data_IF_161561291743
#
_entry.id   IF_161561291743
#
_cell.length_a   1.000
_cell.length_b   1.000
_cell.length_c   1.000
_cell.angle_alpha   90.00
_cell.angle_beta   90.00
_cell.angle_gamma   90.00
#
_symmetry.space_group_name_H-M   'P 1'
#
loop_
_entity.id
_entity.type
_entity.pdbx_description
1 polymer ?
#
# COMPACT_ATOMS: atom_id res chain seq x y z
N UNK A 1 -15.15 -49.42 22.89
CA UNK A 1 -14.81 -49.41 21.45
C UNK A 1 -13.84 -47.87 21.75
N UNK A 2 -12.86 -47.75 21.69
CA UNK A 2 -11.73 -47.00 22.11
C UNK A 2 -12.38 -45.18 22.05
N UNK A 3 -12.09 -45.04 23.51
CA UNK A 3 -12.06 -43.34 24.19
C UNK A 3 -10.27 -43.41 23.47
N UNK A 4 -10.39 -42.73 22.39
CA UNK A 4 -8.61 -42.17 22.09
C UNK A 4 -8.77 -41.49 22.80
N UNK A 5 -7.72 -41.64 24.24
CA UNK A 5 -7.72 -40.27 25.20
C UNK A 5 -6.69 -38.93 24.48
N UNK A 6 -7.44 -37.58 24.71
CA UNK A 6 -6.72 -36.94 24.46
C UNK A 6 -5.40 -36.84 25.55
N UNK A 7 -4.54 -36.96 24.45
CA UNK A 7 -3.20 -36.18 24.98
C UNK A 7 -2.93 -35.23 25.66
N UNK A 8 -3.07 -35.06 26.62
CA UNK A 8 -2.37 -34.02 27.61
C UNK A 8 -1.72 -34.10 27.55
N UNK A 9 -0.79 -33.16 26.69
CA UNK A 9 0.55 -32.40 26.73
C UNK A 9 1.05 -31.86 27.85
N UNK A 10 1.61 -31.99 28.91
CA UNK A 10 2.01 -31.11 29.61
C UNK A 10 3.24 -30.54 29.31
N UNK A 11 2.75 -29.21 28.79
CA UNK A 11 3.81 -28.09 28.71
C UNK A 11 4.03 -27.78 30.03
N UNK A 12 4.64 -28.74 31.24
CA UNK A 12 5.51 -28.50 32.51
C UNK A 12 6.50 -27.87 31.59
N UNK A 13 7.17 -26.35 31.48
CA UNK A 13 8.60 -26.23 31.13
C UNK A 13 8.13 -24.40 31.61
N UNK A 14 9.54 -24.27 32.50
CA UNK A 14 9.60 -22.70 32.93
C UNK A 14 10.27 -22.22 31.75
N UNK A 15 9.90 -21.53 31.11
CA UNK A 15 10.40 -20.36 30.25
C UNK A 15 11.46 -19.93 30.16
N UNK A 16 12.30 -20.31 30.23
CA UNK A 16 14.13 -19.66 29.94
C UNK A 16 14.09 -18.82 29.07
N UNK A 17 15.05 -17.58 29.22
CA UNK A 17 15.71 -17.25 28.07
C UNK A 17 16.89 -16.94 28.64
N UNK A 18 17.99 -17.27 27.63
CA UNK A 18 19.25 -17.19 28.22
C UNK A 18 19.94 -15.78 26.89
N UNK A 19 20.40 -14.44 27.59
CA UNK A 19 20.95 -13.53 26.76
C UNK A 19 22.10 -13.31 26.82
N UNK A 20 22.70 -13.16 25.37
CA UNK A 20 24.11 -13.34 25.03
C UNK A 20 24.37 -11.76 25.61
N UNK A 21 25.88 -11.23 25.98
CA UNK A 21 26.51 -9.90 26.08
C UNK A 21 26.39 -9.31 24.60
N UNK A 22 26.20 -10.13 23.71
CA UNK A 22 26.41 -10.16 22.24
C UNK A 22 25.32 -9.42 21.46
N UNK A 23 25.30 -8.59 20.83
CA UNK A 23 24.62 -7.67 19.72
C UNK A 23 24.64 -8.81 18.08
N UNK A 24 23.47 -8.57 17.64
CA UNK A 24 23.18 -9.78 16.49
C UNK A 24 23.77 -9.19 15.22
N UNK A 25 24.78 -9.45 14.71
CA UNK A 25 25.21 -8.95 13.25
C UNK A 25 24.01 -9.45 11.99
N UNK A 26 23.67 -8.32 11.77
CA UNK A 26 22.75 -8.55 9.90
C UNK A 26 23.55 -9.52 9.08
N UNK A 27 22.74 -9.17 7.28
CA UNK A 27 23.79 -10.10 6.33
C UNK A 27 24.52 -9.31 6.06
N UNK A 28 24.00 -7.97 6.29
CA UNK A 28 25.35 -6.60 5.64
C UNK A 28 26.31 -6.29 6.35
N UNK A 29 26.67 -7.30 7.35
CA UNK A 29 27.73 -6.81 8.55
C UNK A 29 27.22 -5.73 9.69
N UNK A 30 25.90 -4.79 9.41
CA UNK A 30 26.09 -4.17 10.26
C UNK A 30 25.73 -4.79 11.94
N UNK A 31 25.82 -4.04 12.82
CA UNK A 31 25.56 -4.30 14.21
C UNK A 31 24.08 -3.72 14.35
N UNK A 32 22.99 -4.83 14.99
CA UNK A 32 21.41 -4.45 14.90
C UNK A 32 21.68 -3.97 16.29
N UNK A 33 20.33 -3.06 16.26
CA UNK A 33 19.74 -2.76 18.09
C UNK A 33 19.10 -4.00 18.64
N UNK A 34 19.92 -5.25 18.25
CA UNK A 34 19.28 -6.88 18.48
C UNK A 34 20.21 -7.35 19.54
N UNK A 35 19.99 -7.74 20.59
CA UNK A 35 20.89 -8.99 20.98
C UNK A 35 20.75 -10.60 21.31
N UNK A 36 21.46 -11.15 20.89
CA UNK A 36 21.24 -12.76 20.74
C UNK A 36 21.09 -13.12 21.80
N UNK A 37 19.98 -13.91 21.87
CA UNK A 37 19.07 -14.76 22.81
C UNK A 37 19.01 -16.34 22.23
N UNK A 38 18.96 -17.05 23.63
CA UNK A 38 18.19 -18.52 23.41
C UNK A 38 16.50 -18.25 24.22
N UNK A 39 15.80 -18.96 23.66
CA UNK A 39 14.76 -18.88 24.17
C UNK A 39 14.37 -20.85 24.54
N UNK A 40 14.10 -21.34 25.64
CA UNK A 40 13.93 -22.94 25.99
C UNK A 40 12.56 -22.78 26.44
N UNK A 41 11.61 -23.54 25.89
CA UNK A 41 10.46 -24.06 26.17
C UNK A 41 10.26 -25.51 26.48
N UNK A 42 10.10 -26.21 27.63
CA UNK A 42 10.89 -27.25 27.91
C UNK A 42 11.78 -28.05 27.55
N UNK A 43 11.49 -29.02 26.33
CA UNK A 43 13.17 -30.07 25.22
C UNK A 43 13.08 -28.83 23.98
N UNK A 44 12.30 -27.64 23.66
CA UNK A 44 11.93 -27.07 23.07
C UNK A 44 13.15 -25.79 22.84
N UNK A 45 14.43 -25.38 21.94
CA UNK A 45 15.05 -24.74 22.48
C UNK A 45 15.13 -23.64 20.41
N UNK A 46 15.24 -22.47 20.49
CA UNK A 46 14.96 -21.22 19.65
C UNK A 46 15.75 -20.30 19.77
N UNK A 47 16.65 -19.74 18.57
CA UNK A 47 17.51 -19.05 18.83
C UNK A 47 16.74 -17.36 18.78
N UNK A 48 17.04 -16.57 18.98
CA UNK A 48 16.56 -15.49 19.44
C UNK A 48 16.78 -14.40 19.44
N UNK A 49 16.10 -13.00 19.18
CA UNK A 49 16.51 -12.03 19.35
C UNK A 49 16.16 -11.00 20.85
N UNK A 50 16.55 -9.72 21.26
CA UNK A 50 16.45 -9.28 22.37
C UNK A 50 16.42 -7.83 22.22
N UNK A 51 15.40 -7.34 22.12
CA UNK A 51 15.15 -5.52 21.93
C UNK A 51 15.01 -5.29 23.31
N UNK A 52 15.84 -3.98 23.97
CA UNK A 52 15.74 -3.42 24.99
C UNK A 52 15.58 -2.09 24.26
N UNK A 53 14.66 -1.51 25.35
CA UNK A 53 14.86 -0.03 25.26
C UNK A 53 13.71 0.94 26.48
N UNK A 54 13.92 1.96 26.88
CA UNK A 54 13.22 2.20 28.00
C UNK A 54 11.79 2.71 27.69
N UNK A 55 11.13 2.71 26.15
CA UNK A 55 10.15 3.02 25.49
C UNK A 55 8.93 1.74 25.62
N UNK A 56 9.91 0.82 25.86
CA UNK A 56 9.35 -1.12 25.75
C UNK A 56 8.28 -1.24 27.34
N UNK A 57 6.85 -1.31 27.24
CA UNK A 57 6.21 -1.28 27.95
C UNK A 57 5.81 -2.67 28.23
N UNK A 58 5.32 -3.44 29.33
CA UNK A 58 4.63 -4.64 29.35
C UNK A 58 3.15 -4.57 28.96
N UNK A 59 2.10 -3.23 29.24
CA UNK A 59 1.10 -3.18 28.24
C UNK A 59 1.09 -3.15 26.66
N UNK A 60 2.24 -2.54 26.08
CA UNK A 60 2.77 -3.10 24.59
C UNK A 60 2.51 -4.38 24.25
N UNK A 61 3.22 -5.52 24.89
CA UNK A 61 3.09 -6.64 24.61
C UNK A 61 2.19 -7.29 24.97
N UNK A 62 0.88 -7.24 26.18
CA UNK A 62 -0.35 -7.60 26.46
C UNK A 62 -1.50 -7.14 25.18
N UNK A 63 -1.02 -5.83 24.72
CA UNK A 63 -1.91 -5.69 23.63
C UNK A 63 -1.59 -6.51 21.97
N UNK A 64 0.03 -6.87 22.29
CA UNK A 64 0.44 -7.42 20.92
C UNK A 64 0.70 -8.72 21.09
N UNK A 65 -0.24 -9.53 22.27
CA UNK A 65 0.66 -11.32 22.40
C UNK A 65 -0.53 -12.14 21.75
N UNK A 66 -1.25 -11.52 21.20
CA UNK A 66 -2.31 -12.25 20.51
C UNK A 66 -2.42 -11.71 18.75
N UNK A 67 -1.45 -10.92 18.98
CA UNK A 67 -1.56 -10.50 17.42
C UNK A 67 -0.18 -11.30 16.73
N UNK A 68 -0.61 -12.20 15.97
CA UNK A 68 0.08 -12.41 14.12
C UNK A 68 -0.05 -11.38 13.33
N UNK A 69 1.12 -11.10 12.42
CA UNK A 69 1.08 -10.93 11.23
C UNK A 69 2.39 -11.13 10.59
N UNK A 70 1.94 -11.48 9.39
CA UNK A 70 3.28 -12.08 8.54
C UNK A 70 4.09 -10.43 8.22
N UNK A 71 3.73 -9.43 8.74
CA UNK A 71 4.88 -7.83 8.32
C UNK A 71 5.16 -7.59 9.57
N UNK A 72 4.79 -8.55 11.16
CA UNK A 72 5.46 -8.08 12.23
C UNK A 72 6.77 -8.99 12.40
N UNK A 73 7.50 -8.09 13.02
CA UNK A 73 8.35 -8.86 13.99
C UNK A 73 7.70 -9.55 15.29
N UNK A 74 7.21 -10.99 14.97
CA UNK A 74 6.60 -11.78 16.30
C UNK A 74 7.52 -11.90 17.75
N UNK A 75 6.60 -11.22 18.81
CA UNK A 75 7.12 -11.00 20.34
C UNK A 75 6.94 -12.12 20.85
N UNK A 76 7.69 -13.32 21.02
CA UNK A 76 7.81 -14.36 21.75
C UNK A 76 7.33 -14.50 23.23
N UNK A 77 7.81 -13.14 24.34
CA UNK A 77 7.80 -13.56 25.03
C UNK A 77 8.56 -11.82 25.88
N UNK A 78 8.42 -11.65 27.06
CA UNK A 78 9.39 -10.23 27.75
C UNK A 78 9.79 -11.24 28.88
N UNK A 79 11.11 -9.96 29.42
CA UNK A 79 11.73 -10.17 30.08
C UNK A 79 11.61 -8.68 31.56
N UNK A 80 10.98 -8.81 32.42
CA UNK A 80 11.14 -7.63 33.50
C UNK A 80 12.53 -7.11 33.77
N UNK A 81 12.01 -5.70 33.34
CA UNK A 81 13.55 -5.26 33.82
C UNK A 81 12.73 -4.37 34.86
N UNK A 82 13.59 -3.20 35.51
CA UNK A 82 13.49 -2.49 36.67
C UNK A 82 12.72 -1.26 36.46
N UNK A 83 11.55 -0.90 37.05
CA UNK A 83 10.50 0.09 37.17
C UNK A 83 9.80 0.18 35.84
N UNK A 84 8.58 -0.84 35.75
CA UNK A 84 7.80 -1.05 34.53
C UNK A 84 8.01 -1.20 33.25
N UNK A 85 9.65 -1.56 33.12
CA UNK A 85 10.20 -1.47 31.43
C UNK A 85 10.17 -3.05 31.38
N UNK A 86 10.58 -3.56 30.10
CA UNK A 86 10.55 -4.59 30.30
C UNK A 86 11.37 -4.59 28.47
N UNK A 87 11.86 -5.88 27.99
CA UNK A 87 13.11 -5.95 27.54
C UNK A 87 11.75 -7.18 26.65
N UNK A 88 11.87 -6.80 25.06
CA UNK A 88 10.73 -8.19 24.14
C UNK A 88 12.12 -9.22 23.84
N UNK A 89 11.28 -10.27 24.13
CA UNK A 89 11.89 -11.35 23.18
C UNK A 89 11.52 -11.66 22.01
N UNK A 90 11.74 -11.57 20.75
CA UNK A 90 11.59 -11.24 19.21
C UNK A 90 12.25 -12.57 18.52
N UNK A 91 11.27 -12.80 17.23
CA UNK A 91 12.05 -14.08 16.79
C UNK A 91 13.05 -13.16 15.67
N UNK A 92 13.68 -14.49 15.15
CA UNK A 92 15.11 -14.03 14.04
C UNK A 92 14.08 -13.02 13.17
N UNK A 93 15.16 -12.46 12.74
CA UNK A 93 15.43 -11.16 11.25
C UNK A 93 16.68 -11.44 10.98
N UNK A 94 16.58 -10.98 9.43
CA UNK A 94 18.43 -11.22 8.70
C UNK A 94 18.85 -9.97 8.42
N UNK A 95 18.03 -8.69 8.34
CA UNK A 95 19.01 -7.81 8.42
C UNK A 95 18.41 -6.64 8.91
N UNK A 96 18.89 -5.29 9.39
CA UNK A 96 18.42 -3.80 9.50
C UNK A 96 17.55 -3.49 8.23
N UNK A 97 16.61 -2.76 8.33
CA UNK A 97 15.90 -2.20 6.77
C UNK A 97 16.88 -1.14 5.81
N UNK A 98 17.45 -0.63 7.07
CA UNK A 98 18.30 0.48 6.91
C UNK A 98 19.57 0.24 6.72
N UNK A 99 20.15 -0.90 7.32
CA UNK A 99 21.38 -1.24 6.35
C UNK A 99 21.26 -2.07 5.17
N UNK A 100 20.27 -2.58 4.81
CA UNK A 100 20.10 -3.29 3.38
C UNK A 100 19.35 -2.05 2.53
N UNK A 101 18.74 -0.97 2.96
CA UNK A 101 18.37 0.05 1.87
C UNK A 101 19.87 1.18 1.42
N UNK A 102 21.00 0.92 2.42
CA UNK A 102 22.30 1.45 1.82
C UNK A 102 23.29 0.96 0.63
N UNK A 103 23.17 -0.48 1.38
CA UNK A 103 23.88 -1.71 0.44
C UNK A 103 23.10 -1.73 -0.68
N UNK A 104 22.03 -2.51 -0.71
CA UNK A 104 21.66 -2.92 -1.92
C UNK A 104 20.38 -1.68 -2.29
N UNK A 105 19.04 -1.69 -1.21
CA UNK A 105 17.81 -1.24 -1.97
C UNK A 105 18.23 0.11 -2.87
N UNK A 106 19.31 1.27 -2.62
CA UNK A 106 19.63 2.34 -3.06
C UNK A 106 20.79 2.19 -4.17
N UNK A 107 21.88 1.01 -3.87
CA UNK A 107 22.74 1.04 -5.18
C UNK A 107 21.79 -0.01 -5.97
N UNK A 108 21.52 -0.66 -6.20
CA UNK A 108 20.68 -1.59 -7.29
C UNK A 108 19.30 -0.71 -7.79
N UNK A 109 19.06 -0.24 -7.27
CA UNK A 109 17.34 1.03 -7.69
C UNK A 109 16.42 0.35 -7.45
N UNK A 110 16.28 -0.65 -6.18
CA UNK A 110 15.28 -1.64 -5.70
C UNK A 110 14.17 -1.02 -5.87
N UNK A 111 14.32 0.22 -5.06
CA UNK A 111 13.01 0.91 -4.53
C UNK A 111 12.27 2.06 -5.55
N UNK A 112 13.35 2.79 -6.29
CA UNK A 112 13.42 3.44 -7.33
C UNK A 112 13.51 3.43 -8.61
N UNK A 113 12.78 4.26 -9.60
CA UNK A 113 13.50 4.24 -10.78
C UNK A 113 14.31 5.42 -10.75
N UNK A 114 15.03 6.06 -11.96
CA UNK A 114 15.34 7.25 -12.25
C UNK A 114 14.68 8.52 -12.02
N UNK A 115 13.20 8.13 -12.78
CA UNK A 115 12.39 8.95 -12.57
C UNK A 115 11.45 9.00 -11.12
N UNK A 116 12.16 8.90 -10.15
CA UNK A 116 11.00 8.18 -8.85
C UNK A 116 10.04 7.83 -9.02
N UNK A 117 9.88 6.76 -9.81
CA UNK A 117 9.15 5.90 -9.79
C UNK A 117 8.78 4.87 -8.81
N UNK A 118 8.33 4.49 -7.88
CA UNK A 118 8.23 3.26 -7.17
C UNK A 118 8.43 1.57 -7.77
N UNK A 119 9.34 0.99 -7.26
CA UNK A 119 9.19 -0.09 -8.14
C UNK A 119 8.52 -0.92 -7.29
N UNK A 120 8.19 -2.42 -8.45
CA UNK A 120 7.56 -3.43 -7.61
C UNK A 120 7.45 -3.66 -6.03
N UNK A 121 9.06 -4.25 -6.13
CA UNK A 121 9.80 -4.20 -4.71
C UNK A 121 8.79 -3.68 -4.14
N UNK A 122 9.68 -2.35 -3.45
CA UNK A 122 9.05 -1.26 -2.93
C UNK A 122 7.26 -0.90 -2.63
N UNK A 123 6.91 -1.01 -3.58
CA UNK A 123 5.05 -1.03 -3.57
C UNK A 123 4.80 -2.13 -2.77
N UNK A 124 5.08 -3.33 -2.82
CA UNK A 124 4.56 -4.54 -2.62
C UNK A 124 5.02 -4.36 -0.84
N UNK A 125 6.28 -3.97 -0.71
CA UNK A 125 6.54 -3.63 0.72
C UNK A 125 5.49 -2.67 1.73
N UNK A 126 5.44 -1.52 0.88
CA UNK A 126 4.27 -0.95 1.07
C UNK A 126 2.59 -1.03 1.65
N UNK A 127 2.31 -1.89 0.25
CA UNK A 127 1.01 -2.79 0.28
C UNK A 127 0.88 -3.42 1.66
N UNK A 128 1.98 -4.57 1.65
CA UNK A 128 2.04 -5.45 2.99
C UNK A 128 1.91 -4.36 4.45
N UNK A 129 2.87 -3.26 4.55
CA UNK A 129 2.94 -2.47 5.44
C UNK A 129 1.36 -1.47 5.74
N UNK A 130 0.49 -1.13 4.75
CA UNK A 130 -0.37 -0.95 4.95
C UNK A 130 -1.64 -1.80 5.73
N UNK A 131 -1.35 -3.26 4.86
CA UNK A 131 -1.98 -4.66 5.51
C UNK A 131 -1.88 -5.10 7.23
N UNK A 132 -0.51 -4.31 7.64
CA UNK A 132 -0.46 -4.66 8.93
C UNK A 132 -1.24 -3.61 9.62
N UNK A 133 -1.08 -2.28 9.33
CA UNK A 133 -1.88 -1.31 10.19
C UNK A 133 -3.51 -1.34 9.89
N UNK A 134 -3.58 -2.04 9.00
CA UNK A 134 -5.15 -2.08 8.64
C UNK A 134 -5.80 -3.11 10.10
N UNK A 135 -4.54 -4.52 9.89
CA UNK A 135 -5.14 -5.43 10.76
C UNK A 135 -4.84 -5.19 12.21
N UNK A 136 -4.25 -4.14 12.74
CA UNK A 136 -3.74 -3.54 14.17
C UNK A 136 -5.29 -2.86 14.38
N UNK A 137 -5.24 -2.33 12.88
CA UNK A 137 -6.91 -1.22 13.26
C UNK A 137 -8.00 -1.96 13.85
N UNK A 138 -8.21 -3.35 12.97
CA UNK A 138 -9.34 -4.33 13.01
C UNK A 138 -9.21 -5.01 14.33
N UNK A 139 -7.90 -4.63 15.28
CA UNK A 139 -8.25 -5.49 16.66
C UNK A 139 -8.14 -4.08 17.34
N UNK A 140 -9.03 -3.13 17.22
CA UNK A 140 -8.96 -1.92 18.12
C UNK A 140 -7.43 -1.36 18.14
N UNK A 141 -6.18 -1.42 18.03
CA UNK A 141 -5.05 -1.28 18.21
C UNK A 141 -4.60 -0.37 17.32
N UNK A 142 -3.94 0.48 17.59
CA UNK A 142 -2.96 2.34 16.86
C UNK A 142 -1.72 2.01 17.58
N UNK A 143 -0.61 2.37 15.97
CA UNK A 143 0.49 2.80 16.40
C UNK A 143 0.33 4.51 17.11
N UNK A 144 1.25 4.13 18.71
CA UNK A 144 1.56 4.91 19.39
C UNK A 144 2.27 6.06 19.07
N UNK A 145 3.42 5.73 18.79
CA UNK A 145 4.28 6.78 18.00
C UNK A 145 3.77 6.99 16.45
N UNK A 146 4.37 7.74 16.00
CA UNK A 146 5.48 7.30 14.20
C UNK A 146 6.28 6.46 14.15
N UNK A 147 6.09 5.90 12.88
CA UNK A 147 7.01 4.34 12.70
C UNK A 147 8.68 5.52 12.69
N UNK A 148 9.25 4.68 13.59
CA UNK A 148 11.34 4.42 13.72
C UNK A 148 11.64 3.52 12.45
N UNK A 149 12.57 4.20 11.11
CA UNK A 149 13.31 3.90 11.08
C UNK A 149 14.20 2.29 11.13
N UNK A 150 14.65 2.71 12.20
CA UNK A 150 15.40 1.96 13.21
C UNK A 150 14.74 0.69 13.58
N UNK A 151 13.35 0.37 13.64
CA UNK A 151 12.31 -0.66 13.79
C UNK A 151 12.17 -1.45 12.85
N UNK A 152 12.57 -1.25 11.55
CA UNK A 152 12.37 -1.82 10.51
C UNK A 152 13.35 -2.84 10.02
N UNK A 153 13.01 -4.37 10.21
CA UNK A 153 13.97 -5.08 9.44
C UNK A 153 13.33 -5.75 8.33
N UNK A 154 14.50 -6.64 7.93
CA UNK A 154 13.98 -7.71 6.89
C UNK A 154 14.00 -9.56 7.43
N UNK A 155 13.12 -9.85 6.47
CA UNK A 155 13.37 -11.49 6.61
C UNK A 155 13.77 -11.71 4.84
N UNK A 156 14.52 -12.91 4.98
CA UNK A 156 14.70 -12.90 3.62
C UNK A 156 13.97 -14.40 3.21
N UNK A 157 13.30 -14.21 2.07
CA UNK A 157 12.71 -15.66 1.83
C UNK A 157 13.47 -16.73 1.20
N UNK A 158 13.37 -18.08 1.08
CA UNK A 158 14.59 -19.04 0.10
C UNK A 158 14.55 -18.83 -0.82
N UNK A 159 13.57 -17.71 -1.86
CA UNK A 159 14.13 -17.34 -3.08
C UNK A 159 14.76 -16.20 -3.23
N UNK A 160 14.90 -15.86 -2.06
CA UNK A 160 15.99 -14.33 -2.29
C UNK A 160 15.26 -12.68 -2.33
N UNK A 161 14.16 -12.99 -1.76
CA UNK A 161 12.92 -11.77 -1.98
C UNK A 161 13.35 -11.46 -0.83
N UNK A 162 13.63 -9.79 -0.23
CA UNK A 162 13.70 -9.11 1.16
C UNK A 162 12.29 -9.21 1.14
N UNK A 163 11.71 -9.40 2.50
CA UNK A 163 10.46 -8.94 3.34
C UNK A 163 10.63 -7.66 3.99
N UNK A 164 9.94 -6.61 4.36
CA UNK A 164 9.61 -5.62 5.31
C UNK A 164 9.27 -6.64 6.29
N UNK A 165 9.64 -5.96 7.31
CA UNK A 165 9.25 -6.41 8.88
C UNK A 165 9.44 -5.63 9.69
N UNK A 166 8.01 -4.89 10.33
CA UNK A 166 8.15 -4.03 11.34
C UNK A 166 8.28 -4.78 13.06
N UNK A 167 8.94 -4.47 13.94
CA UNK A 167 9.02 -4.24 15.27
C UNK A 167 8.32 -3.31 16.06
N UNK A 168 6.63 -3.96 16.34
CA UNK A 168 6.09 -2.24 17.05
C UNK A 168 6.37 -2.44 18.30
N UNK A 169 7.23 -1.40 19.05
CA UNK A 169 7.29 -1.26 20.14
C UNK A 169 7.00 -0.22 20.86
N UNK A 170 5.67 0.16 20.13
CA UNK A 170 5.05 1.04 20.96
C UNK A 170 3.22 1.21 20.07
N UNK A 171 2.10 0.66 20.81
CA UNK A 171 0.47 -0.10 20.47
C UNK A 171 -0.09 0.70 21.35
N UNK A 172 -0.60 1.57 21.28
CA UNK A 172 -1.68 1.94 22.45
C UNK A 172 -3.49 1.68 21.50
N UNK A 173 -4.48 1.55 22.87
CA UNK A 173 -5.82 1.46 22.62
C UNK A 173 -6.39 2.59 22.01
N UNK A 174 -6.86 3.33 21.28
CA UNK A 174 -7.05 4.59 20.56
C UNK A 174 -7.57 5.29 21.82
N UNK A 175 -7.30 6.27 21.97
CA UNK A 175 -8.61 7.85 22.72
C UNK A 175 -8.95 8.01 22.03
N UNK A 176 -8.57 8.83 20.66
CA UNK A 176 -9.42 9.39 20.10
C UNK A 176 -9.48 8.65 18.82
N UNK A 177 -9.93 7.72 18.56
CA UNK A 177 -10.22 7.24 17.34
C UNK A 177 -9.94 7.31 15.67
N UNK A 178 -10.79 8.86 15.49
CA UNK A 178 -10.74 9.11 14.25
C UNK A 178 -8.94 9.68 13.81
N UNK A 179 -8.77 10.73 15.28
CA UNK A 179 -7.59 10.72 15.17
C UNK A 179 -6.13 9.91 14.51
N UNK A 180 -6.35 9.55 16.23
CA UNK A 180 -5.06 8.05 15.96
C UNK A 180 -5.20 6.89 15.19
N UNK A 181 -6.13 6.88 14.10
CA UNK A 181 -6.16 6.16 12.72
C UNK A 181 -5.48 6.94 11.91
N UNK A 182 -5.57 8.19 12.03
CA UNK A 182 -5.70 9.26 10.65
C UNK A 182 -3.90 9.37 10.64
N UNK A 183 -3.26 9.34 12.18
CA UNK A 183 -2.05 9.41 12.96
C UNK A 183 -0.93 7.91 11.83
N UNK A 184 -1.86 7.22 12.71
CA UNK A 184 -1.51 5.65 12.05
C UNK A 184 -1.02 5.65 10.41
N UNK A 185 -1.88 6.11 9.62
CA UNK A 185 -1.63 5.98 8.24
C UNK A 185 -0.96 7.23 8.02
N UNK A 186 -0.77 7.95 8.47
CA UNK A 186 0.13 9.29 8.21
C UNK A 186 1.56 8.62 8.34
N UNK A 187 1.94 7.72 9.66
CA UNK A 187 3.06 7.33 10.02
C UNK A 187 3.69 6.25 8.56
N UNK A 188 3.02 5.49 7.94
CA UNK A 188 3.18 4.97 6.10
C UNK A 188 3.45 6.29 5.71
N UNK A 189 2.60 6.91 5.40
CA UNK A 189 3.65 7.78 4.52
C UNK A 189 4.89 8.41 4.59
N UNK A 190 4.90 8.74 6.22
CA UNK A 190 6.44 9.33 6.13
C UNK A 190 7.43 8.22 6.09
N UNK A 191 7.10 6.88 6.34
CA UNK A 191 8.18 6.11 5.82
C UNK A 191 8.36 6.33 4.89
N UNK A 192 7.26 6.27 3.57
CA UNK A 192 7.77 6.37 2.44
C UNK A 192 8.60 7.62 2.16
N UNK A 193 8.26 8.74 2.85
CA UNK A 193 9.17 9.86 2.81
C UNK A 193 10.65 10.05 3.00
N UNK A 194 10.87 9.14 3.86
CA UNK A 194 12.25 8.91 4.73
C UNK A 194 13.25 8.06 4.10
N UNK A 195 12.42 6.73 2.98
CA UNK A 195 12.80 5.73 2.28
C UNK A 195 13.36 6.98 0.89
N UNK A 196 12.53 7.78 0.43
CA UNK A 196 12.57 8.69 -0.26
C UNK A 196 14.04 9.40 -0.45
N UNK A 197 14.01 10.23 1.38
CA UNK A 197 15.53 10.69 1.93
C UNK A 197 16.28 10.28 2.00
N UNK A 198 15.98 8.88 2.31
CA UNK A 198 17.81 7.89 2.29
C UNK A 198 18.00 7.73 0.63
N UNK A 199 17.04 7.45 -0.03
CA UNK A 199 17.62 7.48 -1.39
C UNK A 199 17.85 8.14 -2.33
N UNK A 200 17.62 9.49 -1.67
CA UNK A 200 18.03 11.04 -2.60
C UNK A 200 17.09 11.07 -3.32
N UNK A 201 15.89 10.90 -3.65
CA UNK A 201 14.96 10.54 -4.81
C UNK A 201 13.85 11.54 -4.15
N UNK A 202 13.20 11.86 -4.96
CA UNK A 202 11.41 12.33 -4.98
C UNK A 202 10.49 11.38 -5.77
N UNK A 203 9.43 11.15 -5.15
CA UNK A 203 8.24 10.63 -6.05
C UNK A 203 7.96 10.99 -7.03
N UNK A 204 8.16 11.05 -8.13
CA UNK A 204 7.04 11.14 -9.40
C UNK A 204 5.68 11.41 -8.80
N UNK A 205 4.77 11.67 -9.87
CA UNK A 205 3.44 12.55 -9.85
C UNK A 205 2.48 11.07 -9.45
N UNK A 206 2.52 10.03 -9.62
CA UNK A 206 2.01 8.86 -9.48
C UNK A 206 2.30 8.19 -8.35
N UNK A 207 3.97 8.13 -7.95
CA UNK A 207 4.03 7.77 -6.84
C UNK A 207 3.81 8.24 -5.14
N UNK A 208 4.08 9.50 -5.91
CA UNK A 208 2.78 11.25 -5.00
C UNK A 208 1.33 10.57 -4.82
N UNK A 209 0.84 10.22 -5.58
CA UNK A 209 -0.68 10.23 -5.62
C UNK A 209 -1.10 8.75 -4.75
N UNK A 210 -0.09 7.47 -5.17
CA UNK A 210 -0.35 6.56 -4.35
C UNK A 210 -0.28 6.50 -2.97
N UNK A 211 0.73 7.38 -2.81
CA UNK A 211 1.10 7.78 -1.22
C UNK A 211 0.20 8.74 -0.25
N UNK A 212 -0.50 9.41 -1.25
CA UNK A 212 -1.43 10.46 -0.84
C UNK A 212 -2.72 9.79 -0.49
N UNK A 213 -2.83 8.66 -1.34
CA UNK A 213 -4.39 7.77 -1.52
C UNK A 213 -4.34 6.89 0.03
N UNK A 214 -3.43 6.83 0.97
CA UNK A 214 -3.03 6.28 1.85
C UNK A 214 -3.83 6.57 3.03
N UNK A 215 -4.58 6.08 3.48
CA UNK A 215 -5.86 6.69 4.51
C UNK A 215 -6.28 7.59 4.60
N UNK A 216 -7.07 7.99 2.93
CA UNK A 216 -7.97 8.48 2.96
C UNK A 216 -9.60 8.18 2.91
N UNK A 217 -10.74 8.50 2.88
CA UNK A 217 -11.57 8.25 3.66
C UNK A 217 -12.25 7.02 2.50
N UNK A 218 -11.92 7.24 1.49
CA UNK A 218 -12.32 6.18 0.08
C UNK A 218 -10.89 4.76 0.25
N UNK A 219 -9.97 5.21 1.16
CA UNK A 219 -8.97 3.98 1.21
C UNK A 219 -10.13 2.77 1.44
N UNK A 220 -8.92 1.62 0.61
CA UNK A 220 -9.00 0.46 0.71
C UNK A 220 -7.91 -0.23 0.63
N UNK A 221 -7.39 -1.45 1.31
CA UNK A 221 -5.92 -2.22 1.06
C UNK A 221 -6.11 -2.86 -0.58
N UNK A 222 -7.95 -3.34 -0.98
CA UNK A 222 -7.96 -4.17 -2.14
C UNK A 222 -7.98 -3.00 -3.32
N UNK A 223 -8.25 -1.63 -2.85
CA UNK A 223 -8.33 -0.44 -4.25
C UNK A 223 -6.45 0.22 -4.48
N UNK A 224 -5.71 0.45 -2.83
CA UNK A 224 -4.21 -0.21 -3.14
C UNK A 224 -3.81 -0.54 -3.76
N UNK A 225 -4.23 -2.06 -3.58
CA UNK A 225 -3.15 -3.35 -4.57
C UNK A 225 -3.43 -2.96 -6.20
N UNK A 226 -4.86 -2.47 -6.91
CA UNK A 226 -5.14 -2.27 -7.76
C UNK A 226 -4.85 -0.74 -8.13
N UNK A 227 -3.93 0.14 -7.26
CA UNK A 227 -4.04 1.35 -7.66
C UNK A 227 -3.73 1.83 -9.76
N UNK A 228 -3.81 3.12 -10.44
CA UNK A 228 -3.80 3.04 -11.22
C UNK A 228 -2.01 3.00 -11.10
N UNK A 229 -1.17 3.69 -10.56
CA UNK A 229 0.42 3.92 -10.94
C UNK A 229 0.98 2.85 -11.85
N UNK A 230 0.76 1.63 -11.88
CA UNK A 230 1.16 0.35 -12.27
C UNK A 230 0.40 -0.18 -13.51
N UNK A 231 -0.96 0.51 -14.03
CA UNK A 231 -1.73 -0.01 -15.17
C UNK A 231 -0.87 0.00 -17.08
N UNK A 232 -0.53 -0.86 -17.33
CA UNK A 232 -0.39 -0.57 -18.66
C UNK A 232 -1.61 -0.08 -19.56
N UNK A 233 -1.41 0.09 -20.94
CA UNK A 233 -2.83 0.60 -21.69
C UNK A 233 -4.01 -0.36 -22.03
N UNK A 234 -3.55 -1.43 -21.77
CA UNK A 234 -4.69 -2.35 -21.63
C UNK A 234 -5.67 -2.02 -20.91
N UNK A 235 -5.02 -2.15 -19.00
CA UNK A 235 -5.85 -2.27 -18.53
C UNK A 235 -6.60 -0.52 -18.34
N UNK A 236 -6.09 0.22 -18.72
CA UNK A 236 -6.69 1.83 -18.59
C UNK A 236 -7.88 1.47 -19.77
N UNK A 237 -7.54 0.87 -21.01
CA UNK A 237 -8.56 1.02 -21.95
C UNK A 237 -9.81 -0.39 -21.64
N UNK A 238 -9.45 -1.23 -20.97
CA UNK A 238 -10.55 -1.86 -20.31
C UNK A 238 -10.82 -1.48 -19.15
N UNK A 239 -10.71 -0.32 -18.18
CA UNK A 239 -11.06 0.48 -17.39
C UNK A 239 -12.25 1.56 -18.07
N UNK A 240 -11.53 2.06 -18.84
CA UNK A 240 -12.40 3.27 -19.61
C UNK A 240 -13.77 2.80 -20.30
N UNK A 241 -13.65 1.14 -21.09
CA UNK A 241 -14.61 0.63 -21.34
C UNK A 241 -15.52 0.15 -20.55
N UNK A 242 -15.15 -0.16 -19.18
CA UNK A 242 -16.41 -1.10 -17.77
C UNK A 242 -16.92 0.35 -17.39
N UNK A 243 -16.50 1.44 -17.22
CA UNK A 243 -17.45 2.93 -16.82
C UNK A 243 -18.65 2.83 -17.61
N UNK A 244 -18.81 2.45 -18.97
CA UNK A 244 -20.08 2.71 -19.55
C UNK A 244 -21.14 0.84 -19.55
N UNK A 245 -20.69 -0.19 -18.82
CA UNK A 245 -21.26 -1.08 -18.58
C UNK A 245 -22.57 -1.10 -17.32
N UNK A 246 -22.14 -0.77 -16.73
CA UNK A 246 -22.96 -0.13 -15.43
C UNK A 246 -24.07 0.62 -15.75
N UNK A 247 -25.24 1.00 -15.03
CA UNK A 247 -26.79 2.18 -14.24
C UNK A 247 -25.93 3.07 -15.12
N UNK A 248 -26.74 3.66 -16.12
CA UNK A 248 -25.99 4.55 -16.58
C UNK A 248 -26.13 5.97 -16.04
N UNK A 249 -27.19 5.83 -15.21
CA UNK A 249 -27.53 6.77 -14.37
C UNK A 249 -26.87 6.71 -12.87
N UNK A 250 -26.89 5.81 -12.30
CA UNK A 250 -25.60 5.70 -11.33
C UNK A 250 -24.44 6.05 -11.86
N UNK A 251 -23.99 6.01 -12.94
CA UNK A 251 -22.31 6.06 -13.42
C UNK A 251 -22.20 7.24 -13.65
N UNK A 252 -23.16 8.10 -13.89
CA UNK A 252 -23.28 9.84 -14.30
C UNK A 252 -23.21 10.13 -13.65
N UNK A 253 -24.04 9.83 -12.24
CA UNK A 253 -23.62 10.57 -10.75
C UNK A 253 -22.46 9.88 -10.46
N UNK A 254 -21.66 9.19 -10.27
CA UNK A 254 -20.67 8.70 -9.81
C UNK A 254 -19.34 9.92 -10.56
N UNK A 255 -19.33 10.05 -12.06
CA UNK A 255 -18.48 10.52 -12.74
C UNK A 255 -18.43 12.09 -12.42
N UNK A 256 -19.89 12.18 -12.18
CA UNK A 256 -20.12 13.95 -11.58
C UNK A 256 -19.67 13.84 -9.94
N UNK A 257 -19.24 13.43 -9.08
CA UNK A 257 -18.67 13.15 -8.38
C UNK A 257 -16.77 13.63 -8.21
N UNK A 258 -16.07 12.85 -9.24
CA UNK A 258 -15.07 13.04 -9.48
C UNK A 258 -14.32 14.14 -10.36
N UNK A 259 -12.94 14.60 -9.97
CA UNK A 259 -12.88 15.58 -10.61
C UNK A 259 -12.21 15.37 -12.10
N UNK A 260 -12.72 14.91 -12.67
CA UNK A 260 -12.99 14.59 -14.41
C UNK A 260 -13.67 15.84 -14.97
N UNK A 261 -12.99 16.42 -15.98
CA UNK A 261 -14.11 17.39 -16.54
C UNK A 261 -13.52 17.33 -18.08
N UNK A 262 -14.23 18.24 -18.85
CA UNK A 262 -13.55 18.83 -20.28
C UNK A 262 -12.67 19.17 -20.06
N UNK A 263 -11.62 18.91 -21.16
CA UNK A 263 -10.05 19.87 -21.01
C UNK A 263 -9.98 21.32 -21.18
N UNK A 264 -11.20 22.08 -20.96
CA UNK A 264 -11.27 23.43 -22.01
C UNK A 264 -10.02 24.43 -21.21
N UNK A 265 -9.46 25.04 -21.87
CA UNK A 265 -8.46 26.53 -21.88
C UNK A 265 -9.25 27.46 -22.22
N UNK A 266 -9.09 28.28 -21.14
CA UNK A 266 -10.16 29.80 -22.04
C UNK A 266 -11.68 29.59 -22.16
N UNK A 267 -12.49 28.20 -22.05
CA UNK A 267 -13.77 27.94 -22.58
C UNK A 267 -13.62 26.78 -23.93
N UNK A 268 -12.10 26.76 -24.30
CA UNK A 268 -11.88 26.41 -25.44
C UNK A 268 -11.26 25.04 -25.18
N UNK A 269 -11.91 23.95 -26.52
CA UNK A 269 -11.66 22.47 -25.91
C UNK A 269 -10.40 22.60 -27.00
N UNK A 270 -9.54 21.73 -26.85
CA UNK A 270 -8.36 21.28 -27.77
C UNK A 270 -8.94 20.56 -29.19
N UNK A 271 -8.30 21.39 -30.49
CA UNK A 271 -8.82 20.87 -31.36
C UNK A 271 -8.74 19.02 -31.66
N UNK A 272 -8.42 18.44 -31.27
CA UNK A 272 -8.51 17.33 -31.79
C UNK A 272 -9.72 16.78 -30.93
N UNK A 273 -9.86 17.12 -30.01
CA UNK A 273 -10.95 16.81 -28.90
C UNK A 273 -12.52 17.62 -29.97
N UNK A 274 -12.45 18.75 -30.37
CA UNK A 274 -13.42 19.02 -30.96
C UNK A 274 -13.92 18.02 -32.17
N UNK A 275 -12.46 18.12 -32.87
CA UNK A 275 -12.82 17.09 -33.99
C UNK A 275 -13.43 15.86 -33.59
N UNK A 276 -12.91 15.38 -32.74
CA UNK A 276 -13.54 14.05 -32.18
C UNK A 276 -15.24 13.97 -32.41
N UNK A 277 -15.63 15.27 -31.32
CA UNK A 277 -17.43 15.77 -31.25
C UNK A 277 -17.62 16.05 -33.01
N UNK A 278 -17.08 17.08 -33.92
CA UNK A 278 -17.61 17.09 -35.22
C UNK A 278 -18.18 15.47 -36.01
N UNK A 279 -17.38 15.04 -35.46
CA UNK A 279 -17.19 13.57 -36.39
C UNK A 279 -18.01 12.48 -36.25
N UNK A 280 -18.76 12.56 -34.44
CA UNK A 280 -19.37 11.92 -33.68
C UNK A 280 -21.03 12.26 -34.34
N UNK A 281 -21.07 13.76 -34.13
CA UNK A 281 -22.12 14.33 -34.54
C UNK A 281 -22.33 14.06 -35.78
N UNK A 282 -21.54 13.70 -36.93
CA UNK A 282 -21.73 13.36 -38.37
C UNK A 282 -22.42 11.95 -38.42
N UNK A 283 -22.86 11.14 -37.34
CA UNK A 283 -23.08 10.08 -37.07
C UNK A 283 -24.04 9.71 -36.07
N UNK A 284 -24.72 11.21 -35.88
CA UNK A 284 -26.13 11.28 -35.08
C UNK A 284 -25.59 11.15 -33.54
N UNK A 285 -24.56 11.12 -33.37
CA UNK A 285 -24.20 11.44 -31.89
C UNK A 285 -23.79 12.84 -30.99
N UNK A 286 -24.52 13.09 -30.34
CA UNK A 286 -24.32 14.93 -29.38
C UNK A 286 -23.65 13.98 -28.56
N UNK A 287 -22.99 15.64 -27.84
CA UNK A 287 -22.34 14.83 -26.58
C UNK A 287 -22.78 17.04 -25.80
N UNK A 288 -22.89 16.49 -24.74
CA UNK A 288 -22.96 17.76 -23.96
C UNK A 288 -21.57 18.24 -22.62
N UNK A 289 -20.62 19.08 -23.60
CA UNK A 289 -19.46 19.79 -22.93
C UNK A 289 -19.62 20.24 -21.52
N UNK A 290 -20.50 20.14 -21.02
CA UNK A 290 -20.64 20.59 -19.20
C UNK A 290 -20.88 19.03 -18.38
N UNK A 291 -21.00 17.89 -19.13
CA UNK A 291 -21.52 16.93 -18.29
C UNK A 291 -20.45 15.76 -18.83
N UNK A 292 -19.02 15.85 -17.51
CA UNK A 292 -18.17 15.14 -17.22
C UNK A 292 -18.59 13.44 -17.75
N UNK A 293 -19.51 12.68 -17.62
CA UNK A 293 -20.29 11.74 -18.24
C UNK A 293 -19.85 11.52 -19.77
N UNK A 294 -20.26 12.24 -20.48
CA UNK A 294 -20.28 12.64 -22.05
C UNK A 294 -18.91 12.76 -22.51
N UNK A 295 -17.97 13.17 -21.67
CA UNK A 295 -16.36 13.06 -21.82
C UNK A 295 -15.86 11.98 -21.55
N UNK A 296 -16.18 10.67 -20.27
CA UNK A 296 -15.69 9.51 -20.60
C UNK A 296 -16.81 8.91 -21.75
N UNK A 297 -18.10 9.28 -22.21
CA UNK A 297 -18.46 8.32 -23.20
C UNK A 297 -17.74 8.35 -24.56
N UNK A 298 -17.83 9.91 -24.57
CA UNK A 298 -16.59 10.26 -25.97
C UNK A 298 -15.35 9.48 -26.05
N UNK A 299 -14.47 9.39 -24.98
CA UNK A 299 -13.74 9.28 -24.96
C UNK A 299 -13.34 7.42 -24.82
N UNK A 300 -14.17 6.75 -24.74
CA UNK A 300 -14.57 5.38 -24.74
C UNK A 300 -15.35 5.06 -26.24
N UNK A 301 -15.71 5.67 -26.47
CA UNK A 301 -16.32 5.83 -27.95
C UNK A 301 -15.53 5.60 -29.47
N UNK A 302 -14.75 6.48 -28.73
CA UNK A 302 -13.40 7.15 -29.69
C UNK A 302 -12.41 5.75 -29.58
N UNK A 303 -12.03 5.13 -28.39
CA UNK A 303 -11.09 4.08 -27.91
C UNK A 303 -11.72 2.93 -28.83
N UNK A 304 -13.08 2.16 -28.34
CA UNK A 304 -13.72 1.37 -29.13
C UNK A 304 -14.04 1.32 -30.35
N UNK A 305 -14.21 2.11 -30.82
CA UNK A 305 -14.08 2.14 -32.31
C UNK A 305 -13.16 3.38 -32.94
N UNK A 306 -11.78 3.17 -32.60
CA UNK A 306 -10.75 3.96 -32.84
C UNK A 306 -10.74 3.19 -34.80
N UNK A 307 -10.48 1.88 -34.98
CA UNK A 307 -10.64 1.48 -36.66
C UNK A 307 -11.72 2.66 -37.20
N UNK A 308 -12.68 2.66 -36.53
CA UNK A 308 -13.65 3.51 -37.41
C UNK A 308 -13.73 5.15 -37.69
N UNK A 309 -12.60 5.68 -36.92
CA UNK A 309 -12.22 7.00 -37.39
C UNK A 309 -11.89 7.98 -38.51
N UNK A 310 -12.13 8.60 -38.83
CA UNK A 310 -10.96 9.25 -39.84
C UNK A 310 -9.77 9.19 -39.90
N UNK A 311 -9.18 9.15 -41.47
CA UNK A 311 -7.71 8.90 -41.60
C UNK A 311 -7.09 9.69 -40.92
N UNK A 312 -7.09 11.49 -40.88
CA UNK A 312 -6.23 11.86 -40.07
C UNK A 312 -6.33 12.00 -38.74
N UNK A 313 -7.68 11.69 -37.84
CA UNK A 313 -7.35 11.11 -36.43
C UNK A 313 -6.39 10.02 -36.34
N UNK A 314 -6.52 8.93 -37.00
CA UNK A 314 -6.18 8.04 -36.55
C UNK A 314 -3.95 8.46 -37.12
N UNK A 315 -3.96 9.00 -37.92
CA UNK A 315 -2.46 9.22 -38.32
C UNK A 315 -1.94 10.64 -37.00
N UNK A 316 -2.85 11.13 -36.29
CA UNK A 316 -1.97 11.63 -35.24
C UNK A 316 -1.95 10.93 -34.13
N UNK A 317 -3.10 10.19 -34.05
CA UNK A 317 -3.41 9.38 -33.01
C UNK A 317 -2.27 7.81 -32.80
N UNK A 318 -2.08 7.39 -34.40
CA UNK A 318 -1.69 6.32 -34.28
C UNK A 318 -2.56 5.11 -34.57
N UNK A 319 -2.62 4.81 -32.64
CA UNK A 319 -3.31 3.53 -32.36
C UNK A 319 -4.28 4.23 -31.14
N UNK A 320 -4.91 3.17 -30.43
CA UNK A 320 -5.82 3.03 -29.47
C UNK A 320 -4.97 3.51 -28.07
N UNK A 321 -3.73 3.20 -28.37
CA UNK A 321 -2.93 3.38 -27.16
C UNK A 321 -2.11 4.96 -26.89
N UNK A 322 -2.23 5.47 -28.47
CA UNK A 322 -1.62 6.93 -28.76
C UNK A 322 -3.06 7.72 -28.17
N UNK A 323 -3.77 7.37 -28.22
CA UNK A 323 -5.26 7.92 -27.76
C UNK A 323 -5.33 8.08 -26.06
N UNK A 324 -5.22 7.19 -25.22
CA UNK A 324 -5.07 6.95 -24.07
C UNK A 324 -4.19 7.71 -23.71
N UNK A 325 -2.85 7.85 -24.27
CA UNK A 325 -1.83 8.95 -24.29
C UNK A 325 -1.99 10.59 -23.95
N UNK A 326 -2.94 10.48 -25.24
CA UNK A 326 -3.34 11.92 -25.53
C UNK A 326 -4.52 12.42 -24.55
N UNK A 327 -5.55 11.26 -23.96
CA UNK A 327 -6.24 11.44 -22.71
C UNK A 327 -5.55 12.06 -21.49
N UNK A 328 -3.84 11.49 -21.30
CA UNK A 328 -3.48 11.94 -20.38
C UNK A 328 -2.92 13.05 -20.24
N UNK A 329 -2.31 13.66 -21.78
CA UNK A 329 -2.08 14.83 -21.64
C UNK A 329 -3.18 15.72 -21.90
N UNK A 330 -4.66 15.32 -22.10
CA UNK A 330 -5.58 16.57 -21.40
C UNK A 330 -5.74 16.31 -20.22
N UNK A 331 -5.67 15.21 -19.70
CA UNK A 331 -6.53 15.27 -18.11
C UNK A 331 -5.57 14.47 -17.65
N UNK A 332 -4.38 14.69 -16.90
CA UNK A 332 -2.80 13.96 -16.41
C UNK A 332 -3.24 13.07 -15.57
N UNK A 333 -4.63 13.77 -14.20
CA UNK A 333 -5.19 12.46 -13.30
C UNK A 333 -6.39 11.72 -13.79
N UNK A 334 -6.91 11.38 -14.95
CA UNK A 334 -7.85 11.14 -15.30
C UNK A 334 -8.12 9.94 -14.45
N UNK A 335 -7.20 8.97 -14.55
CA UNK A 335 -7.58 7.56 -14.35
C UNK A 335 -7.55 7.41 -12.69
N UNK A 336 -6.50 8.39 -12.24
CA UNK A 336 -6.47 8.11 -10.18
C UNK A 336 -7.98 8.87 -9.94
N UNK A 337 -8.56 9.94 -10.59
CA UNK A 337 -10.19 10.69 -10.15
C UNK A 337 -11.10 9.86 -10.41
N UNK A 338 -10.96 8.96 -11.71
CA UNK A 338 -12.03 8.10 -11.85
C UNK A 338 -11.94 7.12 -10.86
N UNK A 339 -10.71 6.49 -10.71
CA UNK A 339 -10.36 5.25 -9.42
C UNK A 339 -11.12 5.57 -8.39
N UNK A 340 -10.22 6.40 -7.51
CA UNK A 340 -10.51 6.95 -6.32
C UNK A 340 -11.85 6.72 -5.56
N UNK A 341 -12.96 7.13 -6.77
CA UNK A 341 -14.33 7.63 -6.02
C UNK A 341 -15.21 6.81 -7.14
N UNK A 342 -15.03 6.12 -8.13
CA UNK A 342 -15.97 5.01 -8.72
C UNK A 342 -15.60 3.56 -8.12
N UNK A 343 -14.95 3.24 -8.21
CA UNK A 343 -14.01 1.65 -7.35
C UNK A 343 -14.79 1.37 -6.11
N UNK A 344 -14.10 3.06 -5.26
CA UNK A 344 -14.92 3.19 -4.25
C UNK A 344 -16.42 2.92 -3.69
N UNK A 345 -17.37 3.62 -4.88
CA UNK A 345 -18.57 3.47 -4.32
C UNK A 345 -19.36 2.27 -5.09
N UNK A 346 -18.89 1.47 -5.97
CA UNK A 346 -18.97 0.31 -6.78
C UNK A 346 -18.84 -0.92 -5.58
N UNK A 347 -17.84 -1.00 -5.27
CA UNK A 347 -17.56 -1.83 -4.15
C UNK A 347 -18.58 -1.58 -2.64
N UNK A 348 -18.96 -0.30 -2.26
CA UNK A 348 -19.38 -0.52 -1.08
C UNK A 348 -21.10 -0.86 -1.96
N UNK A 349 -21.96 0.34 -2.61
CA UNK A 349 -22.97 -0.48 -3.37
C UNK A 349 -22.62 -2.50 -3.71
N UNK A 350 -21.61 -2.75 -3.84
CA UNK A 350 -21.91 -4.45 -4.09
C UNK A 350 -21.81 -5.15 -2.67
N UNK A 351 -21.16 -4.47 -1.70
CA UNK A 351 -21.27 -5.21 -0.38
C UNK A 351 -22.60 -4.77 0.33
N UNK A 352 -23.07 -3.87 0.22
CA UNK A 352 -24.61 -3.59 0.74
C UNK A 352 -26.12 -4.48 -0.02
N UNK A 353 -25.33 -5.10 -1.10
CA UNK A 353 -26.91 -6.00 -1.68
C UNK A 353 -26.60 -7.11 -1.27
N UNK A 354 -25.15 -7.96 -0.49
CA UNK A 354 -25.06 -9.01 -0.40
C UNK A 354 -25.19 -9.49 1.68
N UNK A 355 -25.55 -8.17 2.06
CA UNK A 355 -25.91 -8.01 3.42
C UNK A 355 -27.41 -7.76 3.54
#
# INVERSE_FOLDING_TARGET
>A
MDQIGEEHFPWTGKDKVEESRARATGLYGETMDLFIGKYTMGIYERDVLIKKGVQLKRETFELLSEFFHPNAVHILDFIDEDKNRVSFVVSKVDASFLAWLKAEGKQKQLMFDENGKMKTLFRDMIIELCDLVDSLLGKGIVIANSFNMEDFYLTISDDGIPKLVLLLTAVKKPQYPKHDVKESWKSVRNFINSCCTECDTKLNSWGKNFSDFIGKDTFTLEMLRGYPDTWDYKMKGDYLLSLHVADQKMMRSLIKGTCVHWPKSDHVLPELLNGLIESSEKKGYFYNDRDPYEYTALLKNSYKHFDELPEHFKSILVNREGLLKQIERWSPDIWKNLYEIIVFLLMRHFRMKLD
#
